data_IF_095433648822
#
_entry.id   IF_095433648822
#
_cell.length_a   1.000
_cell.length_b   1.000
_cell.length_c   1.000
_cell.angle_alpha   90.00
_cell.angle_beta   90.00
_cell.angle_gamma   90.00
#
_symmetry.space_group_name_H-M   'P 1'
#
loop_
_entity.id
_entity.type
_entity.pdbx_description
1 polymer ?
#
# COMPACT_ATOMS: atom_id res chain seq x y z
N UNK A 1 4.50 -23.81 29.94
CA UNK A 1 5.96 -23.01 30.00
C UNK A 1 7.33 -23.19 28.69
N UNK A 2 7.14 -22.26 28.32
CA UNK A 2 7.88 -22.53 26.64
C UNK A 2 8.98 -22.46 26.93
N UNK A 3 10.63 -23.62 26.75
CA UNK A 3 11.82 -23.21 27.22
C UNK A 3 12.86 -23.12 26.57
N UNK A 4 12.51 -22.54 25.64
CA UNK A 4 13.43 -22.08 24.12
C UNK A 4 13.34 -20.98 23.54
N UNK A 5 12.50 -19.83 23.47
CA UNK A 5 12.15 -18.72 22.87
C UNK A 5 12.91 -17.87 23.42
N UNK A 6 13.69 -16.85 22.96
CA UNK A 6 14.63 -15.78 23.62
C UNK A 6 13.22 -15.26 23.72
N UNK A 7 13.48 -14.23 25.26
CA UNK A 7 12.79 -13.63 25.90
C UNK A 7 13.07 -12.04 25.50
N UNK A 8 13.65 -11.72 24.83
CA UNK A 8 14.22 -10.50 24.54
C UNK A 8 15.05 -10.65 22.99
N UNK A 9 14.46 -9.79 22.35
CA UNK A 9 15.25 -9.67 20.88
C UNK A 9 15.68 -7.89 20.60
N UNK A 10 17.56 -7.64 21.09
CA UNK A 10 17.52 -6.46 21.05
C UNK A 10 16.92 -5.73 22.31
N UNK A 11 16.26 -4.49 22.22
CA UNK A 11 15.57 -3.62 23.03
C UNK A 11 14.15 -4.33 23.21
N UNK A 12 13.36 -5.35 22.37
CA UNK A 12 12.09 -5.55 22.01
C UNK A 12 11.99 -6.97 23.33
N UNK A 13 10.52 -6.74 24.22
CA UNK A 13 10.19 -8.05 24.39
C UNK A 13 9.29 -9.05 24.14
N UNK A 14 9.97 -10.31 23.80
CA UNK A 14 9.03 -11.54 22.65
C UNK A 14 7.80 -11.69 23.87
N UNK A 15 6.76 -11.51 22.65
CA UNK A 15 5.49 -11.98 23.34
C UNK A 15 5.20 -13.47 23.04
N UNK A 16 5.42 -13.55 21.62
CA UNK A 16 5.35 -14.64 21.13
C UNK A 16 5.84 -15.56 19.70
N UNK A 17 6.02 -16.15 19.19
CA UNK A 17 6.78 -16.72 17.41
C UNK A 17 5.37 -16.53 16.75
N UNK A 18 5.50 -16.30 15.94
CA UNK A 18 4.44 -16.20 15.12
C UNK A 18 4.82 -17.06 13.71
N UNK A 19 6.26 -17.36 13.09
CA UNK A 19 6.44 -18.37 12.24
C UNK A 19 7.76 -18.48 12.73
N UNK A 20 7.64 -19.69 11.65
CA UNK A 20 9.75 -19.85 11.46
C UNK A 20 9.90 -20.39 9.91
N UNK A 21 10.64 -20.25 8.90
CA UNK A 21 11.25 -20.49 8.00
C UNK A 21 12.62 -20.92 7.55
N UNK A 22 13.11 -21.24 6.43
CA UNK A 22 14.19 -21.30 6.11
C UNK A 22 15.27 -20.50 6.73
N UNK A 23 14.72 -18.95 6.17
CA UNK A 23 14.98 -17.58 6.09
C UNK A 23 15.49 -17.18 7.86
N UNK A 24 14.73 -17.96 8.25
CA UNK A 24 14.37 -17.19 10.31
C UNK A 24 13.63 -17.52 10.75
N UNK A 25 13.26 -16.92 11.63
CA UNK A 25 11.77 -16.66 12.50
C UNK A 25 11.26 -15.58 13.08
N UNK A 26 10.21 -15.68 12.94
CA UNK A 26 9.83 -14.14 13.18
C UNK A 26 8.55 -14.15 14.52
N UNK A 27 8.86 -13.28 15.04
CA UNK A 27 8.55 -13.40 16.35
C UNK A 27 7.66 -11.85 16.57
N UNK A 28 6.44 -11.90 17.65
CA UNK A 28 5.73 -10.94 18.27
C UNK A 28 6.34 -10.46 19.28
N UNK A 29 6.52 -9.01 19.67
CA UNK A 29 7.41 -8.27 20.78
C UNK A 29 6.83 -7.07 20.78
N UNK A 30 7.15 -6.35 22.09
CA UNK A 30 6.24 -5.18 22.64
C UNK A 30 7.56 -4.22 22.30
N UNK A 31 7.47 -3.26 21.65
CA UNK A 31 8.19 -2.12 21.41
C UNK A 31 7.98 -0.91 22.12
N UNK A 32 8.41 0.29 21.95
CA UNK A 32 8.16 1.36 22.90
C UNK A 32 6.48 2.20 22.61
N UNK A 33 6.54 2.04 21.07
CA UNK A 33 5.43 2.63 20.41
C UNK A 33 4.33 1.51 20.34
N UNK A 34 4.61 0.39 20.35
CA UNK A 34 3.27 -0.81 20.34
C UNK A 34 3.97 -2.31 20.06
N UNK A 35 3.14 -3.26 19.39
CA UNK A 35 3.21 -4.46 19.12
C UNK A 35 4.05 -3.84 17.84
N UNK A 36 5.10 -5.27 17.53
CA UNK A 36 6.25 -5.24 16.73
C UNK A 36 6.04 -6.54 16.19
N UNK A 37 6.67 -6.71 14.67
CA UNK A 37 6.93 -7.91 14.29
C UNK A 37 8.74 -7.99 13.99
N UNK A 38 9.43 -9.06 14.77
CA UNK A 38 11.16 -9.37 14.53
C UNK A 38 11.22 -10.59 13.81
N UNK A 39 11.81 -10.30 12.54
CA UNK A 39 12.48 -11.34 11.65
C UNK A 39 13.56 -11.53 12.06
N UNK A 40 14.18 -12.55 12.94
CA UNK A 40 15.84 -13.34 12.98
C UNK A 40 16.02 -14.62 11.84
N UNK A 41 17.20 -13.50 11.45
CA UNK A 41 17.68 -14.02 10.21
C UNK A 41 18.57 -15.38 10.99
N UNK A 42 17.93 -16.75 10.29
CA UNK A 42 19.03 -17.47 10.56
C UNK A 42 20.23 -17.44 9.20
N UNK A 43 20.86 -16.41 9.33
CA UNK A 43 22.46 -16.13 8.41
C UNK A 43 23.66 -17.07 8.76
N UNK A 44 23.15 -18.19 7.35
CA UNK A 44 25.03 -19.06 6.82
C UNK A 44 25.83 -17.91 6.64
N UNK A 45 25.30 -16.71 6.21
CA UNK A 45 26.34 -15.85 5.58
C UNK A 45 26.61 -14.56 6.22
N UNK A 46 26.01 -14.18 7.44
CA UNK A 46 26.29 -12.76 8.14
C UNK A 46 27.46 -13.22 8.49
N UNK A 47 28.65 -14.15 8.06
CA UNK A 47 30.32 -13.74 7.86
C UNK A 47 30.58 -12.65 7.22
N UNK A 48 30.11 -12.58 6.17
CA UNK A 48 30.37 -12.18 5.29
C UNK A 48 30.04 -10.37 4.86
N UNK A 49 31.50 -9.57 5.35
CA UNK A 49 31.07 -8.06 5.68
C UNK A 49 30.30 -7.26 4.79
N UNK A 50 30.78 -8.05 2.66
CA UNK A 50 29.88 -7.24 2.00
C UNK A 50 28.42 -7.38 1.91
N UNK A 51 28.24 -8.78 2.02
CA UNK A 51 26.57 -9.26 2.37
C UNK A 51 25.95 -8.20 3.46
N UNK A 52 26.78 -8.41 4.74
CA UNK A 52 26.43 -7.05 5.62
C UNK A 52 26.08 -6.00 5.16
N UNK A 53 27.24 -5.65 4.63
CA UNK A 53 26.70 -4.07 3.31
C UNK A 53 25.49 -3.84 2.93
N UNK A 54 25.57 -4.68 1.82
CA UNK A 54 24.17 -4.84 0.72
C UNK A 54 23.43 -5.33 1.49
N UNK A 55 22.93 -5.80 2.78
CA UNK A 55 21.58 -5.89 3.68
C UNK A 55 21.49 -4.42 4.34
N UNK A 56 22.55 -3.72 4.73
CA UNK A 56 22.38 -2.48 5.35
C UNK A 56 21.74 -1.58 4.21
N UNK A 57 21.97 -1.32 2.93
CA UNK A 57 21.73 -0.40 2.02
C UNK A 57 20.46 -0.75 1.48
N UNK A 58 19.96 -2.06 1.01
CA UNK A 58 18.77 -3.08 1.41
C UNK A 58 17.49 -2.38 2.23
N UNK A 59 18.11 -2.57 3.48
CA UNK A 59 17.06 -1.97 4.57
C UNK A 59 16.73 -0.09 4.56
N UNK A 60 18.20 0.33 4.09
CA UNK A 60 17.69 1.85 4.12
C UNK A 60 16.77 2.10 3.05
N UNK A 61 17.43 1.85 2.14
CA UNK A 61 16.12 1.82 1.06
C UNK A 61 14.28 1.07 1.10
N UNK A 62 14.31 0.30 1.68
CA UNK A 62 12.85 -0.27 2.20
C UNK A 62 12.54 0.57 3.18
N UNK A 63 13.31 0.89 3.99
CA UNK A 63 12.94 1.70 5.45
C UNK A 63 11.65 3.37 4.93
N UNK A 64 12.21 3.57 3.13
CA UNK A 64 11.17 4.96 2.75
C UNK A 64 9.86 4.40 1.65
N UNK A 65 9.91 2.99 2.25
CA UNK A 65 8.38 2.36 1.54
C UNK A 65 7.25 2.83 2.37
N UNK A 66 6.45 3.44 1.74
CA UNK A 66 5.15 4.03 2.51
C UNK A 66 3.99 2.66 3.51
N UNK A 67 3.82 3.21 4.39
CA UNK A 67 3.01 2.55 5.40
C UNK A 67 1.57 2.35 5.09
N UNK A 68 1.04 2.65 4.10
CA UNK A 68 -0.46 2.65 3.80
C UNK A 68 -0.73 0.96 3.30
N UNK A 69 0.30 0.57 2.36
CA UNK A 69 -0.03 -1.10 1.77
C UNK A 69 0.96 -1.65 2.51
N UNK A 70 1.91 -1.33 3.25
CA UNK A 70 3.35 -2.74 3.60
C UNK A 70 3.30 -2.31 4.92
N UNK A 71 3.92 -3.44 5.60
CA UNK A 71 4.13 -3.14 6.95
C UNK A 71 5.66 -2.52 7.10
N UNK A 72 5.50 -1.40 7.94
CA UNK A 72 6.83 -0.40 7.79
C UNK A 72 8.46 -1.09 8.46
N UNK A 73 9.73 -0.72 7.79
CA UNK A 73 10.51 -1.42 8.84
C UNK A 73 10.85 0.10 9.48
N UNK A 74 10.47 -0.32 10.83
CA UNK A 74 10.56 0.20 12.40
C UNK A 74 12.29 0.50 12.51
N UNK A 75 13.26 -0.79 12.51
CA UNK A 75 14.56 -0.83 13.11
C UNK A 75 14.90 -2.20 12.60
N UNK A 76 16.56 -2.13 12.38
CA UNK A 76 17.37 -3.33 11.93
C UNK A 76 18.32 -3.78 12.62
N UNK A 77 18.89 -4.47 13.33
CA UNK A 77 20.03 -4.92 13.63
C UNK A 77 20.73 -5.69 12.26
N UNK A 78 22.18 -5.50 12.02
CA UNK A 78 22.77 -6.24 11.25
C UNK A 78 23.99 -6.56 11.22
N UNK A 79 24.74 -6.10 12.47
CA UNK A 79 26.07 -6.06 12.94
C UNK A 79 25.83 -6.93 14.20
N UNK A 80 25.31 -7.99 14.11
CA UNK A 80 25.07 -8.64 15.47
C UNK A 80 25.74 -9.94 15.17
N UNK A 81 25.68 -11.09 15.93
CA UNK A 81 26.00 -12.66 15.82
C UNK A 81 24.84 -12.91 15.52
N UNK A 82 23.58 -12.74 15.70
CA UNK A 82 22.42 -12.76 14.96
C UNK A 82 21.32 -11.41 14.60
N UNK A 83 21.39 -11.36 13.34
CA UNK A 83 20.76 -9.99 12.43
C UNK A 83 19.31 -10.52 12.66
N UNK A 84 18.75 -9.18 12.75
CA UNK A 84 17.06 -9.27 12.75
C UNK A 84 16.56 -7.84 11.66
N UNK A 85 15.64 -7.64 11.40
CA UNK A 85 14.67 -6.75 11.04
C UNK A 85 13.14 -6.87 12.10
N UNK A 86 12.84 -5.18 12.36
CA UNK A 86 11.89 -4.79 13.45
C UNK A 86 11.05 -3.93 12.02
N UNK A 87 9.21 -4.97 11.94
CA UNK A 87 8.47 -4.11 11.28
C UNK A 87 7.28 -3.81 12.29
N UNK A 88 6.52 -3.09 11.58
CA UNK A 88 5.07 -2.98 12.12
C UNK A 88 4.53 -4.71 12.35
N UNK A 89 3.88 -4.43 13.85
CA UNK A 89 2.98 -5.89 13.16
C UNK A 89 1.60 -5.27 13.04
N UNK A 90 1.14 -5.98 11.92
CA UNK A 90 -0.48 -6.23 11.25
C UNK A 90 -1.15 -7.25 11.86
N UNK A 91 -2.23 -6.91 12.32
CA UNK A 91 -2.85 -7.32 12.95
C UNK A 91 -4.39 -7.91 11.60
N UNK A 92 -4.17 -9.43 11.80
CA UNK A 92 -5.13 -10.12 10.86
C UNK A 92 -4.26 -11.66 10.65
N UNK A 93 -5.36 -12.22 10.04
CA UNK A 93 -4.47 -13.35 9.20
C UNK A 93 -4.00 -13.24 8.01
N UNK A 94 -3.30 -14.39 7.51
CA UNK A 94 -2.20 -14.18 6.27
C UNK A 94 -3.60 -14.44 4.95
N UNK A 95 -3.46 -14.29 3.98
CA UNK A 95 -4.29 -14.91 2.70
C UNK A 95 -4.41 -15.66 2.80
N UNK A 96 -3.19 -16.90 2.85
CA UNK A 96 -3.41 -18.17 3.23
C UNK A 96 -4.14 -18.67 4.01
N UNK A 97 -3.76 -18.00 5.26
CA UNK A 97 -4.77 -18.94 6.47
C UNK A 97 -6.19 -18.40 5.91
N UNK A 98 -6.28 -17.38 5.54
CA UNK A 98 -7.81 -16.58 5.20
C UNK A 98 -8.63 -17.80 3.99
N UNK A 99 -7.85 -17.49 3.01
CA UNK A 99 -8.40 -19.16 2.12
C UNK A 99 -8.60 -20.08 2.16
N UNK A 100 -7.72 -20.82 3.26
CA UNK A 100 -7.63 -22.13 3.84
C UNK A 100 -8.72 -22.22 4.58
N UNK A 101 -9.21 -21.60 5.79
CA UNK A 101 -10.53 -21.45 6.48
C UNK A 101 -11.34 -20.94 5.84
N UNK A 102 -11.77 -20.14 5.07
CA UNK A 102 -13.08 -19.40 4.34
C UNK A 102 -12.98 -19.76 3.11
N UNK A 103 -12.33 -20.42 2.59
CA UNK A 103 -12.54 -20.53 1.08
C UNK A 103 -11.89 -19.20 0.13
N UNK A 104 -12.31 -19.89 -1.01
CA UNK A 104 -11.71 -18.63 -2.44
C UNK A 104 -12.73 -16.82 -1.70
N UNK A 105 -11.70 -16.23 -2.69
CA UNK A 105 -12.23 -15.25 -2.82
C UNK A 105 -13.00 -14.92 -4.05
N UNK A 106 -14.16 -13.89 -4.01
CA UNK A 106 -14.52 -13.58 -5.16
C UNK A 106 -15.41 -11.98 -5.45
N UNK A 107 -15.33 -11.72 -6.53
CA UNK A 107 -16.24 -10.08 -6.75
C UNK A 107 -15.25 -9.07 -6.32
N UNK A 108 -15.80 -8.58 -5.27
CA UNK A 108 -15.23 -6.99 -5.02
C UNK A 108 -13.79 -7.08 -3.85
N UNK A 109 -14.25 -8.52 -2.77
CA UNK A 109 -12.98 -9.37 -2.19
C UNK A 109 -11.97 -9.26 -2.85
N UNK A 110 -12.06 -9.43 -3.70
CA UNK A 110 -10.88 -10.26 -5.00
C UNK A 110 -10.30 -9.05 -5.38
N UNK A 111 -11.50 -7.88 -6.32
CA UNK A 111 -10.81 -7.21 -6.44
C UNK A 111 -9.89 -6.06 -5.81
N UNK A 112 -10.59 -5.72 -4.49
CA UNK A 112 -10.00 -4.74 -3.30
C UNK A 112 -8.69 -5.24 -3.18
N UNK A 113 -8.43 -6.69 -3.11
CA UNK A 113 -7.22 -7.62 -2.49
C UNK A 113 -6.22 -7.22 -3.73
N UNK A 114 -6.30 -7.70 -4.97
CA UNK A 114 -5.74 -7.65 -6.43
C UNK A 114 -5.43 -5.89 -6.27
N UNK A 115 -6.55 -4.64 -6.10
CA UNK A 115 -5.80 -3.63 -6.13
C UNK A 115 -4.40 -3.07 -4.68
N UNK A 116 -5.15 -3.46 -3.77
CA UNK A 116 -4.11 -3.00 -2.33
C UNK A 116 -2.58 -3.55 -2.53
N UNK A 117 -2.85 -5.05 -3.11
CA UNK A 117 -1.42 -5.61 -3.27
C UNK A 117 -0.69 -4.76 -4.72
N UNK A 118 -1.34 -4.43 -5.76
CA UNK A 118 -0.45 -4.10 -6.91
C UNK A 118 -0.53 -2.53 -6.39
N UNK A 119 -1.00 -1.98 -5.21
CA UNK A 119 -0.53 -0.43 -4.69
C UNK A 119 0.50 -0.57 -4.14
N UNK A 120 0.52 -1.97 -3.57
CA UNK A 120 2.04 -1.87 -2.53
C UNK A 120 3.48 -2.08 -3.29
N UNK A 121 2.83 -3.04 -4.49
CA UNK A 121 3.65 -3.41 -5.51
C UNK A 121 4.31 -2.10 -6.06
N UNK A 122 3.51 -1.16 -6.71
CA UNK A 122 3.41 0.44 -6.77
C UNK A 122 4.51 1.17 -6.34
N UNK A 123 4.37 1.03 -5.07
CA UNK A 123 5.08 1.76 -3.99
C UNK A 123 6.30 1.31 -3.17
N UNK A 124 6.52 0.01 -3.45
CA UNK A 124 7.55 -0.91 -3.37
C UNK A 124 8.72 -0.70 -4.55
N UNK A 125 8.35 -0.75 -5.70
CA UNK A 125 9.02 -0.38 -7.21
C UNK A 125 9.17 0.76 -7.18
N UNK A 126 8.30 1.92 -6.93
CA UNK A 126 8.66 3.31 -6.90
C UNK A 126 10.42 3.98 -6.00
N UNK A 127 9.74 2.98 -4.84
CA UNK A 127 11.22 3.32 -4.08
C UNK A 127 12.59 2.69 -4.09
N UNK A 128 12.49 2.27 -5.22
CA UNK A 128 13.69 1.40 -5.98
C UNK A 128 13.89 -0.21 -5.22
N UNK A 129 12.99 -0.90 -4.81
CA UNK A 129 13.01 -2.13 -4.17
C UNK A 129 12.20 -3.37 -5.03
N UNK A 130 12.64 -4.44 -4.72
CA UNK A 130 12.02 -5.51 -5.38
C UNK A 130 11.90 -6.44 -4.60
N UNK A 131 10.76 -7.14 -4.50
CA UNK A 131 9.69 -7.72 -3.27
C UNK A 131 10.46 -9.60 -3.43
N UNK A 132 10.56 -9.44 -4.20
CA UNK A 132 11.32 -11.11 -4.36
C UNK A 132 10.21 -12.39 -3.78
N UNK A 133 9.62 -11.91 -3.12
CA UNK A 133 9.11 -12.99 -2.55
C UNK A 133 7.60 -12.96 -1.93
N UNK A 134 6.67 -12.45 -2.83
CA UNK A 134 5.18 -11.97 -2.97
C UNK A 134 4.57 -13.53 -2.82
N UNK A 135 3.84 -14.14 -1.97
CA UNK A 135 3.05 -15.35 -2.09
C UNK A 135 1.88 -14.81 -0.78
N UNK A 136 0.95 -15.60 -0.85
CA UNK A 136 -0.32 -15.52 0.35
C UNK A 136 0.16 -15.36 1.30
N UNK A 137 1.18 -16.09 2.23
CA UNK A 137 1.63 -15.55 3.28
C UNK A 137 1.83 -14.68 3.81
N UNK A 138 2.40 -13.94 2.64
CA UNK A 138 3.40 -12.59 2.88
C UNK A 138 2.15 -11.53 2.77
N UNK A 139 1.04 -11.56 2.87
CA UNK A 139 -0.45 -10.81 2.43
C UNK A 139 -0.43 -11.09 3.79
N UNK A 140 -1.17 -9.44 4.74
CA UNK A 140 -1.63 -10.01 5.54
C UNK A 140 -2.92 -8.88 5.56
N UNK A 141 -4.29 -9.56 5.69
CA UNK A 141 -5.59 -8.72 5.68
C UNK A 141 -5.84 -8.53 7.16
N UNK A 142 -5.34 -7.36 7.41
CA UNK A 142 -5.68 -6.49 8.80
C UNK A 142 -7.02 -5.75 8.30
N UNK A 143 -7.63 -4.97 9.53
CA UNK A 143 -9.05 -4.55 9.36
C UNK A 143 -9.29 -3.53 8.39
N UNK A 144 -8.12 -2.69 8.79
CA UNK A 144 -7.93 -1.57 6.80
C UNK A 144 -7.37 -2.03 5.81
N UNK A 145 -7.66 -3.40 5.41
CA UNK A 145 -7.29 -3.77 4.21
C UNK A 145 -6.28 -4.96 4.38
N UNK A 146 -5.50 -5.57 3.14
CA UNK A 146 -4.84 -6.41 2.69
C UNK A 146 -3.60 -5.47 2.99
N UNK A 147 -2.34 -5.91 3.50
CA UNK A 147 -0.86 -5.44 3.71
C UNK A 147 0.16 -5.84 3.13
N UNK A 148 0.95 -5.92 2.21
CA UNK A 148 2.46 -6.68 1.59
C UNK A 148 3.70 -6.57 2.95
N UNK A 149 3.85 -7.56 3.73
CA UNK A 149 5.02 -8.14 4.10
C UNK A 149 6.03 -8.59 3.75
N UNK A 150 7.61 -8.45 4.75
CA UNK A 150 8.20 -9.68 4.49
C UNK A 150 8.90 -9.73 2.86
N UNK A 151 8.85 -8.28 2.57
CA UNK A 151 9.78 -7.81 1.31
C UNK A 151 11.21 -8.68 1.82
N UNK A 152 12.00 -9.06 0.64
CA UNK A 152 13.38 -10.26 0.48
C UNK A 152 14.26 -9.69 0.64
N UNK A 153 14.45 -8.64 1.67
CA UNK A 153 15.57 -7.92 2.04
C UNK A 153 16.79 -8.93 2.84
N UNK A 154 16.24 -9.73 3.41
CA UNK A 154 17.03 -11.01 3.83
C UNK A 154 17.74 -11.71 2.95
N UNK A 155 17.78 -11.77 1.34
CA UNK A 155 18.18 -12.50 0.54
C UNK A 155 19.79 -11.87 0.09
N UNK A 156 19.65 -10.81 0.83
CA UNK A 156 20.77 -9.50 0.71
C UNK A 156 21.89 -10.48 1.25
N UNK A 157 21.46 -10.98 2.56
CA UNK A 157 22.96 -11.57 3.28
C UNK A 157 22.88 -13.30 2.73
N UNK A 158 22.08 -13.39 1.75
CA UNK A 158 22.80 -14.58 1.61
C UNK A 158 23.80 -15.27 0.46
N UNK A 159 24.79 -14.43 0.32
CA UNK A 159 25.54 -14.19 -0.86
C UNK A 159 26.12 -15.49 -1.49
N UNK A 160 25.28 -16.55 -1.34
CA UNK A 160 26.00 -17.89 -2.49
C UNK A 160 24.35 -18.66 -2.55
N UNK A 161 23.65 -18.57 -1.82
CA UNK A 161 22.83 -19.60 -1.87
C UNK A 161 22.10 -19.83 -2.99
N UNK A 162 22.40 -20.96 -3.89
CA UNK A 162 21.67 -21.38 -4.68
C UNK A 162 20.47 -22.22 -3.94
N UNK A 163 19.27 -21.41 -4.18
CA UNK A 163 17.73 -22.11 -4.23
C UNK A 163 17.82 -23.26 -3.21
N UNK A 164 18.25 -22.80 -1.46
CA UNK A 164 17.68 -23.57 -0.66
C UNK A 164 16.15 -23.25 -0.41
N UNK A 165 15.23 -22.79 -1.65
CA UNK A 165 13.82 -22.69 -1.36
C UNK A 165 12.68 -23.74 -0.84
N UNK A 166 12.20 -23.67 0.12
CA UNK A 166 11.24 -24.46 0.85
C UNK A 166 10.09 -25.05 -0.66
N UNK A 167 9.94 -26.23 -0.25
CA UNK A 167 8.86 -26.93 -1.19
C UNK A 167 7.64 -26.79 -0.79
N UNK A 168 7.61 -25.46 -1.92
CA UNK A 168 6.55 -25.15 -1.88
C UNK A 168 6.22 -23.09 -2.21
N UNK A 169 7.09 -22.74 -2.21
CA UNK A 169 7.66 -21.61 -2.79
C UNK A 169 7.85 -21.30 -4.33
N UNK A 170 8.41 -22.30 -5.18
CA UNK A 170 8.67 -22.31 -6.69
C UNK A 170 7.41 -22.07 -7.35
N UNK A 171 6.16 -22.20 -6.88
CA UNK A 171 5.13 -22.21 -7.37
C UNK A 171 4.70 -20.28 -7.71
N UNK A 172 5.09 -19.12 -6.99
CA UNK A 172 4.97 -18.17 -7.45
C UNK A 172 6.46 -17.22 -7.71
N UNK A 173 7.67 -18.05 -7.79
CA UNK A 173 8.58 -17.36 -8.72
C UNK A 173 8.15 -17.26 -10.13
N UNK A 174 9.47 -16.55 -10.93
CA UNK A 174 8.68 -15.90 -12.25
C UNK A 174 9.94 -16.92 -12.58
N UNK A 175 9.63 -17.62 -14.30
CA UNK A 175 10.36 -17.69 -15.33
C UNK A 175 11.96 -17.48 -15.15
N UNK A 176 12.32 -16.37 -15.16
CA UNK A 176 13.47 -15.81 -15.47
C UNK A 176 14.25 -16.04 -13.72
N UNK A 177 13.63 -16.55 -12.33
CA UNK A 177 14.27 -16.97 -11.40
C UNK A 177 14.25 -18.22 -11.34
N UNK A 178 13.91 -19.58 -12.10
CA UNK A 178 14.12 -20.93 -12.11
C UNK A 178 15.08 -21.38 -13.22
N UNK A 179 14.67 -19.94 -14.57
CA UNK A 179 15.52 -20.40 -15.72
C UNK A 179 17.10 -20.70 -15.74
N UNK A 180 17.91 -20.69 -14.55
CA UNK A 180 19.35 -20.32 -14.62
C UNK A 180 20.24 -19.28 -15.14
N UNK A 181 19.42 -18.05 -15.39
CA UNK A 181 20.51 -16.89 -16.47
C UNK A 181 20.73 -16.28 -15.33
N UNK A 182 22.17 -15.34 -15.24
CA UNK A 182 22.70 -14.11 -14.79
C UNK A 182 21.65 -13.07 -15.41
N UNK A 183 20.44 -13.22 -15.54
CA UNK A 183 19.36 -11.88 -15.58
C UNK A 183 19.37 -11.21 -14.55
N UNK A 184 19.36 -9.83 -14.34
CA UNK A 184 19.21 -9.11 -13.25
C UNK A 184 17.81 -9.12 -12.49
N UNK A 185 17.32 -9.95 -11.43
CA UNK A 185 16.34 -10.11 -10.87
C UNK A 185 15.19 -8.69 -10.39
N UNK A 186 14.90 -8.49 -11.51
CA UNK A 186 14.10 -7.42 -11.50
C UNK A 186 12.88 -6.81 -10.65
N UNK A 187 12.10 -5.71 -11.14
CA UNK A 187 10.67 -5.61 -10.43
C UNK A 187 9.69 -6.06 -11.22
N UNK A 188 10.19 -7.23 -12.55
CA UNK A 188 8.80 -7.47 -13.27
C UNK A 188 8.37 -9.12 -12.48
N UNK A 189 9.56 -9.84 -11.46
CA UNK A 189 9.38 -10.99 -11.08
C UNK A 189 8.23 -11.17 -9.87
N UNK A 190 7.95 -9.81 -9.56
CA UNK A 190 6.93 -9.47 -8.21
C UNK A 190 5.68 -9.28 -9.02
N UNK A 191 5.38 -9.02 -10.56
CA UNK A 191 4.58 -8.42 -11.04
C UNK A 191 3.89 -10.41 -11.35
N UNK A 192 5.01 -10.91 -11.64
CA UNK A 192 4.26 -12.75 -11.67
C UNK A 192 3.85 -13.09 -10.56
N UNK A 193 4.80 -12.84 -9.63
CA UNK A 193 4.14 -13.02 -8.22
C UNK A 193 2.80 -13.13 -7.40
N UNK A 194 2.27 -11.56 -8.19
CA UNK A 194 1.17 -11.03 -7.76
C UNK A 194 0.25 -11.69 -8.34
N UNK A 195 0.37 -11.98 -10.04
CA UNK A 195 -0.70 -13.12 -10.51
C UNK A 195 -0.53 -13.95 -9.77
N UNK A 196 -0.13 -15.17 -9.57
CA UNK A 196 0.17 -16.28 -9.01
C UNK A 196 -0.85 -16.26 -7.32
N UNK A 197 -0.56 -15.24 -6.86
CA UNK A 197 -1.22 -15.17 -5.53
C UNK A 197 -2.93 -14.53 -5.67
N UNK A 198 -2.56 -13.29 -6.52
CA UNK A 198 -4.83 -13.43 -6.82
C UNK A 198 -5.08 -15.16 -7.33
N UNK A 199 -4.16 -15.76 -8.70
CA UNK A 199 -5.16 -16.23 -8.78
C UNK A 199 -5.66 -17.49 -7.40
N UNK A 200 -4.54 -17.79 -6.48
CA UNK A 200 -4.41 -18.40 -5.20
C UNK A 200 -6.21 -17.90 -4.72
N UNK A 201 -5.52 -16.94 -3.55
CA UNK A 201 -7.25 -15.85 -3.75
C UNK A 201 -8.04 -16.60 -4.26
N UNK A 202 -8.61 -16.29 -5.86
CA UNK A 202 -9.84 -16.71 -6.41
C UNK A 202 -10.01 -18.18 -6.57
N UNK A 203 -8.85 -18.83 -6.40
CA UNK A 203 -9.55 -20.23 -6.39
C UNK A 203 -8.90 -21.25 -5.20
N UNK A 204 -8.22 -21.03 -4.36
CA UNK A 204 -8.01 -21.48 -3.21
C UNK A 204 -6.58 -22.85 -3.73
N UNK A 205 -5.98 -22.88 -4.97
CA UNK A 205 -4.55 -23.47 -5.52
C UNK A 205 -3.67 -22.91 -5.63
N UNK A 206 -2.87 -23.56 -5.99
CA UNK A 206 -1.73 -22.77 -6.37
C UNK A 206 -1.38 -22.66 -8.18
N UNK A 207 -1.40 -21.61 -8.56
CA UNK A 207 -1.10 -21.51 -10.26
C UNK A 207 -0.36 -22.66 -10.81
N UNK A 208 1.25 -22.75 -10.68
CA UNK A 208 1.62 -23.85 -10.84
C UNK A 208 2.06 -25.40 -9.70
N UNK A 209 0.94 -26.09 -9.81
CA UNK A 209 1.25 -27.13 -8.60
C UNK A 209 1.33 -27.99 -9.83
N UNK A 210 2.27 -29.40 -8.51
CA UNK A 210 3.44 -30.34 -9.02
C UNK A 210 3.50 -31.33 -7.67
N UNK A 211 3.81 -32.69 -8.10
CA UNK A 211 4.33 -33.92 -7.22
C UNK A 211 5.69 -33.60 -7.34
N UNK A 212 6.45 -32.73 -7.53
CA UNK A 212 8.05 -32.57 -6.71
C UNK A 212 8.16 -31.03 -7.33
N UNK A 213 9.48 -30.42 -7.14
CA UNK A 213 9.77 -29.12 -6.73
C UNK A 213 10.18 -28.98 -8.52
N UNK A 214 11.04 -29.98 -9.24
CA UNK A 214 10.88 -30.33 -11.10
C UNK A 214 9.84 -30.03 -11.92
N UNK A 215 9.06 -30.28 -11.42
CA UNK A 215 7.83 -30.99 -12.64
C UNK A 215 7.14 -29.47 -11.90
N UNK A 216 6.90 -28.28 -11.22
CA UNK A 216 6.83 -27.11 -10.86
C UNK A 216 7.63 -26.03 -11.39
N UNK A 217 8.77 -26.32 -11.86
CA UNK A 217 9.47 -25.92 -12.44
C UNK A 217 9.18 -25.85 -13.63
N UNK A 218 9.23 -26.69 -14.00
CA UNK A 218 9.04 -27.11 -15.65
C UNK A 218 7.46 -26.35 -16.16
N UNK A 219 6.23 -26.04 -15.50
CA UNK A 219 5.44 -25.68 -15.45
C UNK A 219 5.48 -24.36 -15.26
N UNK A 220 6.26 -23.55 -14.83
CA UNK A 220 6.67 -22.25 -14.45
C UNK A 220 6.95 -22.08 -15.42
N UNK A 221 8.20 -22.61 -16.57
CA UNK A 221 8.77 -22.16 -17.34
C UNK A 221 7.87 -22.21 -19.07
N UNK A 222 7.03 -23.65 -18.62
CA UNK A 222 6.88 -23.92 -20.17
C UNK A 222 5.02 -23.76 -20.12
N UNK A 223 4.45 -23.95 -19.01
CA UNK A 223 3.19 -24.11 -19.12
C UNK A 223 2.21 -22.71 -19.09
N UNK A 224 0.84 -22.66 -20.36
CA UNK A 224 0.23 -21.45 -19.76
C UNK A 224 -1.10 -21.72 -19.26
N UNK A 225 -1.30 -21.19 -17.85
CA UNK A 225 -2.31 -21.77 -16.86
C UNK A 225 -3.50 -21.08 -17.51
N UNK A 226 -4.87 -22.15 -17.18
CA UNK A 226 -6.15 -21.52 -17.29
C UNK A 226 -6.74 -20.98 -16.07
N UNK A 227 -6.69 -19.16 -16.96
CA UNK A 227 -7.82 -18.85 -15.88
C UNK A 227 -8.75 -18.01 -16.08
N UNK A 228 -9.82 -19.37 -16.49
CA UNK A 228 -11.12 -18.83 -17.09
C UNK A 228 -12.03 -18.72 -15.53
N UNK A 229 -11.48 -19.47 -14.81
CA UNK A 229 -12.20 -19.43 -12.90
C UNK A 229 -12.39 -17.67 -12.55
N UNK A 230 -11.25 -17.11 -13.66
CA UNK A 230 -11.10 -15.80 -12.75
C UNK A 230 -12.10 -14.77 -14.02
N UNK A 231 -13.17 -14.00 -13.57
CA UNK A 231 -13.76 -13.11 -14.38
C UNK A 231 -13.01 -11.84 -14.95
N UNK A 232 -13.38 -11.65 -16.41
CA UNK A 232 -13.28 -10.21 -17.05
C UNK A 232 -13.14 -9.09 -16.08
N UNK A 233 -12.52 -8.26 -16.24
CA UNK A 233 -11.30 -7.88 -17.16
C UNK A 233 -9.81 -8.50 -16.19
N UNK A 234 -10.28 -8.88 -15.01
CA UNK A 234 -8.93 -9.25 -13.98
C UNK A 234 -8.44 -10.67 -14.45
N UNK A 235 -9.33 -11.69 -15.41
CA UNK A 235 -8.58 -12.26 -15.78
C UNK A 235 -7.18 -12.33 -17.38
N UNK A 236 -7.66 -11.22 -18.07
CA UNK A 236 -7.01 -10.66 -19.38
C UNK A 236 -5.10 -10.00 -18.34
N UNK A 237 -5.87 -9.13 -17.21
CA UNK A 237 -4.66 -8.46 -16.86
C UNK A 237 -3.57 -9.57 -16.03
N UNK A 238 -4.24 -10.69 -15.74
CA UNK A 238 -3.58 -11.79 -14.35
C UNK A 238 -2.52 -12.38 -15.91
N UNK A 239 -3.18 -12.37 -17.26
CA UNK A 239 -2.68 -13.57 -17.96
C UNK A 239 -1.20 -12.48 -18.52
N UNK A 240 -1.48 -10.82 -18.99
CA UNK A 240 -0.30 -10.49 -19.07
C UNK A 240 0.60 -10.56 -18.00
N UNK A 241 0.54 -10.36 -16.88
CA UNK A 241 1.17 -10.23 -15.78
C UNK A 241 2.11 -11.88 -16.06
N UNK A 242 1.61 -13.39 -16.66
CA UNK A 242 2.04 -13.89 -16.21
C UNK A 242 2.66 -14.51 -17.88
N UNK A 243 3.57 -13.36 -18.61
CA UNK A 243 3.86 -13.35 -19.62
C UNK A 243 5.35 -14.02 -19.32
N UNK A 244 5.67 -15.01 -20.02
CA UNK A 244 7.04 -16.05 -19.43
C UNK A 244 8.03 -14.77 -19.72
N UNK A 245 8.25 -13.74 -21.35
CA UNK A 245 9.43 -13.13 -21.14
C UNK A 245 8.83 -12.11 -20.10
N UNK A 246 9.71 -11.26 -19.54
CA UNK A 246 9.49 -10.04 -17.98
C UNK A 246 9.23 -8.92 -18.90
N UNK A 247 9.93 -8.38 -19.75
CA UNK A 247 9.25 -7.30 -20.77
C UNK A 247 8.34 -7.53 -21.39
N UNK A 248 7.52 -7.98 -21.78
CA UNK A 248 6.09 -8.21 -21.85
C UNK A 248 5.13 -7.79 -21.01
N UNK A 249 5.45 -7.97 -19.71
CA UNK A 249 4.44 -7.95 -17.88
C UNK A 249 4.35 -6.53 -17.86
N UNK A 250 3.41 -6.13 -17.00
CA UNK A 250 2.93 -4.74 -17.06
C UNK A 250 3.90 -4.26 -16.13
N UNK A 251 4.24 -2.89 -15.93
CA UNK A 251 5.32 -2.37 -14.53
C UNK A 251 3.95 -2.21 -13.45
N UNK A 252 4.43 -2.49 -12.09
CA UNK A 252 3.10 -2.11 -10.81
C UNK A 252 2.53 -0.93 -11.31
N UNK A 253 3.14 0.29 -11.39
CA UNK A 253 2.51 1.24 -11.78
C UNK A 253 1.67 1.12 -12.95
N UNK A 254 1.65 0.45 -14.26
CA UNK A 254 0.52 0.48 -15.21
C UNK A 254 -0.34 -0.64 -14.86
N UNK A 255 -0.03 -1.62 -14.05
CA UNK A 255 -0.81 -2.39 -13.66
C UNK A 255 -1.75 -1.77 -12.50
N UNK A 256 -1.33 -1.13 -11.85
CA UNK A 256 -2.73 -0.70 -10.43
C UNK A 256 -3.19 0.19 -11.93
N UNK A 257 -3.19 1.14 -12.63
CA UNK A 257 -3.82 2.21 -13.47
C UNK A 257 -4.84 1.53 -14.16
N UNK A 258 -4.45 -0.10 -14.83
CA UNK A 258 -5.21 -0.84 -15.46
C UNK A 258 -6.17 -1.77 -14.49
N UNK A 259 -6.18 -1.50 -13.00
CA UNK A 259 -6.99 -2.24 -12.20
C UNK A 259 -8.41 -0.80 -12.20
N UNK A 260 -7.76 0.20 -11.43
CA UNK A 260 -8.36 1.45 -11.27
C UNK A 260 -8.85 1.97 -11.91
N UNK A 261 -8.30 2.01 -13.46
CA UNK A 261 -9.18 2.22 -14.84
C UNK A 261 -10.41 1.11 -15.06
N UNK A 262 -10.08 -0.19 -14.88
CA UNK A 262 -11.01 -1.07 -14.86
C UNK A 262 -11.90 -1.18 -13.92
N UNK A 263 -11.77 -0.30 -12.69
CA UNK A 263 -13.37 -0.10 -11.95
C UNK A 263 -13.99 0.63 -12.68
N UNK A 264 -13.71 1.60 -13.55
CA UNK A 264 -14.22 2.77 -13.90
C UNK A 264 -15.14 2.57 -14.66
N UNK A 265 -14.57 1.39 -15.45
CA UNK A 265 -15.39 0.43 -16.73
C UNK A 265 -16.34 -0.83 -16.67
N UNK A 266 -15.67 -1.73 -15.36
CA UNK A 266 -16.66 -2.58 -14.96
C UNK A 266 -17.99 -2.17 -14.71
N UNK A 267 -17.94 -0.80 -13.88
CA UNK A 267 -18.77 -0.01 -13.05
C UNK A 267 -20.06 0.14 -14.43
N UNK A 268 -19.63 0.20 -15.22
CA UNK A 268 -20.48 0.96 -16.49
C UNK A 268 -20.80 -0.34 -17.70
N UNK A 269 -21.11 -1.63 -17.23
CA UNK A 269 -21.65 -2.27 -18.30
C UNK A 269 -22.68 -3.26 -17.54
N UNK A 270 -23.95 -2.28 -16.66
CA UNK A 270 -25.45 -2.52 -16.94
C UNK A 270 -25.97 -1.09 -16.53
N UNK A 271 -26.39 0.19 -17.46
CA UNK A 271 -27.14 1.02 -16.84
C UNK A 271 -27.45 2.19 -17.98
N UNK A 272 -28.53 2.12 -18.05
CA UNK A 272 -28.61 3.12 -19.48
C UNK A 272 -28.40 4.40 -18.85
N UNK A 273 -27.35 5.67 -19.69
CA UNK A 273 -26.73 6.61 -19.59
C UNK A 273 -28.07 7.52 -18.77
N UNK A 274 -28.03 7.93 -17.50
CA UNK A 274 -28.36 8.67 -16.71
C UNK A 274 -27.36 9.56 -15.72
N UNK A 275 -27.23 10.56 -16.92
CA UNK A 275 -26.38 11.87 -15.99
C UNK A 275 -26.17 12.08 -14.53
N UNK A 276 -26.07 11.49 -13.67
CA UNK A 276 -25.51 11.68 -12.14
C UNK A 276 -25.42 13.38 -12.08
N UNK A 277 -26.64 13.61 -11.55
CA UNK A 277 -26.81 14.78 -10.86
C UNK A 277 -25.61 14.91 -9.45
N UNK A 278 -25.24 15.60 -9.26
CA UNK A 278 -24.55 15.58 -7.87
C UNK A 278 -25.59 15.40 -6.51
N UNK A 279 -24.84 14.18 -5.89
CA UNK A 279 -26.12 13.84 -4.75
C UNK A 279 -26.34 14.58 -3.50
N UNK A 280 -27.75 15.25 -3.45
CA UNK A 280 -27.72 16.22 -2.39
C UNK A 280 -27.90 15.24 -1.05
N UNK A 281 -27.11 15.89 -0.41
CA UNK A 281 -26.91 15.41 1.16
C UNK A 281 -28.00 15.72 1.98
N UNK A 282 -28.40 16.52 1.95
CA UNK A 282 -29.62 16.97 2.75
C UNK A 282 -30.00 18.59 2.40
N UNK A 283 -30.91 18.90 3.34
CA UNK A 283 -31.37 20.21 2.78
C UNK A 283 -31.42 21.00 4.25
N UNK A 284 -30.61 22.28 4.01
CA UNK A 284 -30.92 23.25 5.07
C UNK A 284 -31.88 23.38 5.60
N UNK A 285 -32.03 23.19 7.04
CA UNK A 285 -33.22 23.92 7.69
C UNK A 285 -33.22 25.11 8.43
N UNK A 286 -34.22 26.21 8.86
CA UNK A 286 -33.41 27.53 9.98
C UNK A 286 -32.28 27.28 10.29
N UNK A 287 -32.39 26.08 11.37
CA UNK A 287 -30.89 25.69 11.51
C UNK A 287 -30.70 23.84 11.77
N UNK A 288 -29.56 23.91 11.38
CA UNK A 288 -29.49 22.46 10.88
C UNK A 288 -27.63 21.70 10.97
N UNK A 289 -27.13 21.40 12.21
CA UNK A 289 -26.42 20.21 12.45
C UNK A 289 -25.78 19.18 11.47
N UNK A 290 -24.55 19.96 11.26
CA UNK A 290 -23.46 18.90 10.09
C UNK A 290 -22.37 17.89 11.00
N UNK A 291 -22.52 16.64 10.97
CA UNK A 291 -21.48 15.78 11.68
C UNK A 291 -22.09 14.34 11.40
N UNK A 292 -21.15 13.37 11.90
CA UNK A 292 -20.89 11.68 11.83
C UNK A 292 -21.64 10.97 12.40
N UNK A 293 -22.50 11.42 13.48
CA UNK A 293 -23.11 11.08 14.50
C UNK A 293 -24.67 11.11 14.47
N UNK A 294 -25.36 10.61 15.32
CA UNK A 294 -26.86 10.73 15.50
C UNK A 294 -27.48 11.97 15.94
N UNK A 295 -26.44 12.94 16.00
CA UNK A 295 -27.31 14.26 16.85
C UNK A 295 -26.72 15.24 15.39
N UNK A 296 -26.25 14.89 14.72
CA UNK A 296 -26.31 15.62 12.99
C UNK A 296 -27.96 15.50 12.33
N UNK A 297 -28.63 16.29 11.75
CA UNK A 297 -29.24 16.95 11.14
C UNK A 297 -28.90 16.28 9.37
N UNK A 298 -27.79 16.61 9.40
CA UNK A 298 -27.09 16.34 8.14
C UNK A 298 -25.97 15.28 8.44
N UNK A 299 -25.93 13.88 8.15
CA UNK A 299 -25.14 12.69 8.16
C UNK A 299 -24.11 12.86 7.18
N UNK A 300 -22.76 13.32 7.64
CA UNK A 300 -21.54 13.35 6.77
C UNK A 300 -20.42 12.54 6.98
N UNK A 301 -20.61 11.26 5.82
CA UNK A 301 -20.02 10.15 6.47
C UNK A 301 -17.91 10.36 5.85
N UNK A 302 -17.36 10.14 6.97
CA UNK A 302 -16.08 10.45 6.66
C UNK A 302 -14.66 10.38 7.66
N UNK A 303 -13.55 10.61 7.80
CA UNK A 303 -12.37 10.50 8.57
C UNK A 303 -12.54 12.36 8.91
N UNK A 304 -12.40 12.66 10.14
CA UNK A 304 -11.62 13.46 10.71
C UNK A 304 -13.04 14.57 10.72
N UNK A 305 -14.19 13.79 10.89
CA UNK A 305 -15.87 15.00 11.84
C UNK A 305 -16.23 14.34 12.87
N UNK A 306 -16.57 15.71 13.54
CA UNK A 306 -17.15 15.47 14.81
C UNK A 306 -18.54 14.94 14.33
N UNK A 307 -18.63 14.32 16.11
CA UNK A 307 -20.33 13.80 15.90
C UNK A 307 -21.47 14.85 15.84
N UNK A 308 -20.93 16.25 16.04
CA UNK A 308 -21.94 17.30 16.14
C UNK A 308 -20.58 18.29 15.34
N UNK A 309 -20.23 18.49 14.17
CA UNK A 309 -18.97 18.99 13.65
C UNK A 309 -19.34 20.56 13.53
N UNK A 310 -20.21 20.98 12.97
CA UNK A 310 -20.50 22.25 12.20
C UNK A 310 -22.04 22.56 13.01
N UNK A 311 -22.39 23.62 12.64
CA UNK A 311 -24.17 24.41 13.10
C UNK A 311 -24.10 25.05 11.78
N UNK A 312 -25.62 25.16 10.34
CA UNK A 312 -25.57 25.99 9.61
C UNK A 312 -26.80 26.59 10.10
N UNK A 313 -27.00 27.57 10.02
CA UNK A 313 -28.23 28.78 10.08
C UNK A 313 -28.23 29.52 9.16
N UNK A 314 -29.61 29.65 8.81
CA UNK A 314 -30.41 30.79 7.60
C UNK A 314 -30.31 31.87 8.10
N UNK A 315 -30.07 32.74 7.54
CA UNK A 315 -30.06 34.65 8.01
C UNK A 315 -30.77 35.11 6.45
N UNK A 316 -30.90 36.42 6.67
CA UNK A 316 -30.95 37.43 5.36
C UNK A 316 -30.33 37.42 4.70
N UNK A 317 -29.11 37.18 4.75
CA UNK A 317 -27.74 37.32 3.87
C UNK A 317 -27.74 36.10 3.49
N UNK A 318 -28.25 34.67 3.55
CA UNK A 318 -27.78 33.73 3.36
C UNK A 318 -27.61 32.57 4.49
N UNK A 319 -26.74 32.10 4.72
CA UNK A 319 -26.35 30.92 5.74
C UNK A 319 -24.80 31.32 6.49
N UNK A 320 -25.21 31.19 7.74
CA UNK A 320 -24.29 31.13 9.06
C UNK A 320 -23.61 29.78 9.41
N UNK A 321 -22.32 29.38 9.12
CA UNK A 321 -22.19 28.19 9.28
C UNK A 321 -20.96 28.42 10.67
N UNK A 322 -20.80 27.77 11.71
CA UNK A 322 -20.52 28.02 13.13
C UNK A 322 -19.48 26.11 13.09
N UNK A 323 -18.08 26.23 13.33
CA UNK A 323 -17.37 24.98 13.84
C UNK A 323 -17.84 25.10 14.95
N UNK A 324 -18.02 23.47 15.18
CA UNK A 324 -17.96 23.29 17.12
C UNK A 324 -17.15 22.04 17.30
N UNK A 325 -16.19 21.41 16.17
CA UNK A 325 -15.51 20.44 16.02
C UNK A 325 -14.31 20.02 17.10
N UNK A 326 -13.79 21.45 18.11
CA UNK A 326 -13.27 21.05 18.78
C UNK A 326 -11.97 21.00 18.52
N UNK A 327 -11.46 21.63 17.47
CA UNK A 327 -10.07 21.12 16.76
C UNK A 327 -9.90 20.46 15.74
N UNK A 328 -10.79 19.93 14.86
CA UNK A 328 -10.94 19.03 13.20
C UNK A 328 -10.54 20.25 12.43
N UNK A 329 -11.55 21.54 12.72
CA UNK A 329 -11.92 22.39 12.03
C UNK A 329 -12.86 22.36 10.72
N UNK A 330 -13.59 23.12 10.15
CA UNK A 330 -14.10 23.14 9.02
C UNK A 330 -13.60 23.89 8.30
N UNK A 331 -12.92 23.63 7.03
CA UNK A 331 -12.19 24.78 6.27
C UNK A 331 -12.97 25.13 5.16
N UNK A 332 -12.74 26.50 4.40
CA UNK A 332 -13.44 27.47 3.24
C UNK A 332 -11.93 27.84 2.82
N UNK A 333 -11.82 27.37 1.12
CA UNK A 333 -10.80 27.51 0.01
C UNK A 333 -9.64 27.35 0.95
N UNK A 334 -9.41 25.89 1.68
CA UNK A 334 -8.38 25.69 2.43
C UNK A 334 -8.20 26.17 4.10
N UNK A 335 -8.59 26.94 4.52
CA UNK A 335 -8.66 28.10 5.48
C UNK A 335 -9.16 27.85 6.46
N UNK A 336 -9.17 27.45 7.97
CA UNK A 336 -9.82 27.26 8.89
C UNK A 336 -10.89 27.96 9.22
N UNK A 337 -12.04 27.64 9.39
CA UNK A 337 -13.00 29.07 9.64
C UNK A 337 -13.67 28.39 11.05
N UNK A 338 -13.74 29.17 12.00
CA UNK A 338 -14.83 29.04 13.12
C UNK A 338 -16.13 29.24 12.90
N UNK A 339 -16.13 30.65 12.15
CA UNK A 339 -17.26 30.76 11.67
C UNK A 339 -17.53 31.40 9.71
N UNK A 340 -18.15 31.16 8.63
CA UNK A 340 -18.06 31.87 7.74
C UNK A 340 -19.88 31.96 7.58
N UNK A 341 -20.16 32.81 6.60
CA UNK A 341 -21.14 33.21 5.64
C UNK A 341 -21.20 32.58 4.51
N UNK A 342 -21.95 31.20 4.18
CA UNK A 342 -21.98 30.57 3.28
C UNK A 342 -23.20 31.41 1.98
N UNK A 343 -23.19 31.43 0.88
CA UNK A 343 -23.54 31.97 0.04
C UNK A 343 -23.82 30.90 -1.11
N UNK A 344 -25.24 30.47 -1.74
CA UNK A 344 -25.59 29.51 -2.87
C UNK A 344 -24.30 29.81 -3.75
N UNK A 345 -23.75 28.19 -4.22
CA UNK A 345 -22.47 28.10 -4.77
C UNK A 345 -21.08 27.72 -4.23
N UNK A 346 -21.09 27.75 -2.63
CA UNK A 346 -19.69 28.18 -2.11
C UNK A 346 -19.95 26.43 -1.31
N UNK A 347 -18.56 26.41 -1.37
CA UNK A 347 -17.95 24.97 -0.77
C UNK A 347 -16.97 25.28 0.12
N UNK A 348 -17.12 24.15 0.86
CA UNK A 348 -16.53 23.98 2.35
C UNK A 348 -15.97 22.86 2.71
N UNK A 349 -15.30 22.46 3.53
CA UNK A 349 -14.82 20.93 3.76
C UNK A 349 -14.83 20.92 5.40
N UNK A 350 -15.17 19.58 5.54
CA UNK A 350 -15.69 19.29 6.96
C UNK A 350 -14.96 17.45 6.42
N UNK A 351 -13.89 17.70 7.32
CA UNK A 351 -12.87 16.32 7.27
C UNK A 351 -12.53 16.12 5.95
N UNK A 352 -12.60 14.96 5.17
CA UNK A 352 -12.42 14.82 3.67
C UNK A 352 -13.26 15.31 2.98
N UNK A 353 -14.56 15.58 3.15
CA UNK A 353 -15.77 15.68 2.61
C UNK A 353 -15.87 17.07 2.20
N UNK A 354 -16.29 17.44 0.69
CA UNK A 354 -15.84 18.78 0.39
C UNK A 354 -17.74 18.73 -0.38
N UNK A 355 -18.34 19.82 0.26
CA UNK A 355 -19.82 20.15 0.48
C UNK A 355 -19.76 21.64 -0.19
N UNK A 356 -20.93 21.86 -1.06
CA UNK A 356 -21.20 22.94 -2.01
C UNK A 356 -22.78 22.86 -1.35
N UNK A 357 -23.13 24.62 -1.15
CA UNK A 357 -24.32 24.55 -1.08
C UNK A 357 -24.93 25.30 -2.45
N UNK A 358 -26.48 24.90 -2.62
CA UNK A 358 -26.97 24.89 -4.00
C UNK A 358 -27.94 26.38 -3.93
N UNK A 359 -28.51 27.02 -4.66
CA UNK A 359 -29.62 27.90 -4.99
C UNK A 359 -30.68 27.37 -4.10
N UNK A 360 -31.07 26.16 -3.83
CA UNK A 360 -32.19 25.53 -3.25
C UNK A 360 -31.86 25.13 -1.86
N UNK A 361 -30.80 25.84 -1.70
CA UNK A 361 -30.22 25.13 0.14
C UNK A 361 -30.12 23.81 0.27
N UNK A 362 -30.21 23.06 -0.54
CA UNK A 362 -29.52 22.18 -0.79
C UNK A 362 -28.17 21.93 -0.29
N UNK A 363 -27.52 20.89 0.45
CA UNK A 363 -26.27 20.26 0.59
C UNK A 363 -25.58 19.74 -0.24
N UNK A 364 -24.86 19.75 -1.48
CA UNK A 364 -24.56 18.29 -2.08
C UNK A 364 -22.96 18.23 -2.05
N UNK A 365 -22.56 16.97 -1.88
CA UNK A 365 -21.44 16.29 -1.69
C UNK A 365 -20.53 15.98 -3.22
N UNK A 366 -19.30 17.17 -3.59
CA UNK A 366 -19.08 17.52 -4.37
C UNK A 366 -18.03 16.26 -4.58
N UNK A 367 -17.63 15.66 -5.88
CA UNK A 367 -17.04 14.65 -6.19
C UNK A 367 -15.68 15.11 -6.78
N UNK A 368 -14.43 15.23 -6.38
CA UNK A 368 -13.37 16.18 -6.90
C UNK A 368 -13.46 15.19 -8.66
N UNK A 369 -13.91 16.13 -9.53
CA UNK A 369 -13.31 16.37 -10.54
C UNK A 369 -11.48 16.99 -10.51
N UNK A 370 -10.92 16.53 -11.58
CA UNK A 370 -9.54 16.73 -11.08
C UNK A 370 -9.49 18.31 -11.48
N UNK A 371 -9.06 18.78 -10.40
CA UNK A 371 -8.50 20.32 -10.63
C UNK A 371 -7.09 20.17 -10.91
N UNK A 372 -6.74 20.14 -12.01
CA UNK A 372 -5.26 20.68 -11.80
C UNK A 372 -4.96 21.48 -10.68
N UNK A 373 -3.38 20.71 -10.44
CA UNK A 373 -3.15 21.19 -9.09
C UNK A 373 -2.24 22.63 -9.68
N UNK A 374 -2.76 23.45 -8.74
CA UNK A 374 -2.48 24.99 -8.79
C UNK A 374 -0.77 25.14 -8.54
N UNK A 375 0.15 25.03 -9.87
CA UNK A 375 1.13 25.51 -9.99
C UNK A 375 2.41 25.44 -9.00
N UNK A 376 2.34 24.26 -8.38
CA UNK A 376 3.03 23.86 -7.18
C UNK A 376 4.54 23.45 -7.92
N UNK A 377 4.36 22.61 -8.58
CA UNK A 377 5.48 23.16 -9.60
C UNK A 377 6.40 24.27 -10.24
N UNK A 378 6.06 25.39 -10.18
CA UNK A 378 6.37 26.89 -10.56
C UNK A 378 7.09 26.98 -9.14
N UNK A 379 6.73 26.67 -7.72
CA UNK A 379 7.31 27.10 -6.49
C UNK A 379 8.31 26.11 -6.92
N UNK A 380 7.92 24.75 -6.81
CA UNK A 380 9.45 23.85 -7.00
C UNK A 380 10.61 24.28 -7.69
N UNK A 381 10.19 24.87 -9.08
CA UNK A 381 11.08 25.41 -10.03
C UNK A 381 12.14 26.48 -9.45
N UNK A 382 11.18 27.34 -8.71
CA UNK A 382 11.78 28.68 -7.90
C UNK A 382 12.50 28.26 -6.96
N UNK A 383 12.63 27.26 -6.11
CA UNK A 383 13.40 26.64 -4.79
C UNK A 383 14.67 26.09 -5.69
N UNK A 384 13.83 25.14 -6.18
CA UNK A 384 15.38 24.35 -7.20
C UNK A 384 16.23 25.65 -8.01
N UNK A 385 15.64 26.61 -8.49
CA UNK A 385 16.39 27.65 -9.67
C UNK A 385 17.46 28.40 -8.20
N UNK A 386 16.61 28.87 -7.23
CA UNK A 386 17.42 29.47 -6.17
C UNK A 386 18.68 28.30 -5.17
N UNK A 387 18.27 27.48 -4.96
CA UNK A 387 19.20 26.62 -4.79
C UNK A 387 20.47 26.01 -5.29
N UNK A 388 19.79 26.18 -6.66
CA UNK A 388 21.25 26.18 -7.70
C UNK A 388 22.30 27.47 -7.60
N UNK A 389 21.55 28.82 -7.57
CA UNK A 389 21.93 29.58 -7.47
C UNK A 389 22.88 30.46 -6.19
N UNK A 390 22.31 30.09 -5.18
CA UNK A 390 22.97 29.78 -3.58
C UNK A 390 24.24 28.70 -3.45
N UNK A 391 24.44 27.50 -4.16
CA UNK A 391 25.28 26.38 -4.16
C UNK A 391 26.26 27.03 -5.74
N UNK A 392 25.84 27.64 -6.38
CA UNK A 392 27.21 28.61 -7.43
C UNK A 392 27.90 29.27 -6.85
N UNK A 393 26.95 30.26 -6.03
CA UNK A 393 27.77 31.47 -5.23
C UNK A 393 28.53 31.35 -4.09
N UNK A 394 28.19 30.02 -3.33
CA UNK A 394 29.22 29.45 -2.48
C UNK A 394 29.87 28.58 -3.29
N UNK A 395 29.61 27.98 -4.34
CA UNK A 395 31.22 26.98 -4.97
C UNK A 395 32.20 28.27 -5.59
N UNK A 396 31.64 29.43 -5.68
CA UNK A 396 32.22 30.38 -7.15
C UNK A 396 33.26 31.13 -5.88
N UNK A 397 32.64 31.04 -4.49
CA UNK A 397 33.60 32.31 -3.39
C UNK A 397 34.95 31.25 -3.25
N UNK A 398 35.14 29.89 -3.26
CA UNK A 398 35.94 28.89 -2.42
C UNK A 398 37.05 28.53 -3.54
N UNK A 399 36.95 29.20 -4.72
CA UNK A 399 38.16 28.99 -5.98
C UNK A 399 38.81 30.84 -6.34
N UNK A 400 38.36 31.72 -5.21
CA UNK A 400 39.39 32.68 -5.40
C UNK A 400 40.26 32.92 -3.85
N UNK A 401 41.69 32.65 -4.39
CA UNK A 401 42.85 33.26 -3.45
C UNK A 401 43.49 32.22 -3.33
N UNK A 402 44.79 31.95 -4.26
CA UNK A 402 46.24 31.37 -4.01
C UNK A 402 46.90 31.72 -5.15
N UNK A 403 47.96 32.71 -5.63
CA UNK A 403 48.60 33.39 -5.99
C UNK A 403 48.37 34.06 -7.05
#
# INVERSE_FOLDING_TARGET
MNTGQPRRIGPYEVLGRLGAGGQGTVYLAQGEAGRVAIKVIHAQGAADPKARRRFADEVAIASRVPRAYTAMIIDAAIDRDQPYIVSEYVEGPSLQELVETHGPLSGSALERLATYTATALAAIHGAGVVHRDLKPANVIVGPDGPRVVDFGIARALEATAAMTTPVGTPAYLAPEQVGGVDAEVGPPVDVHAWAATVYFAATGKALFAGSNVAFIINRVLNETPDLRVISEPLRSLIADCLAKDPARRPAAMDLLGRLVGHQAETTQSTMPRTVVLPVTIGTLKETTTLGSGSAADIVIHGDGIALAHATVRRVSAGYRLHDHSGGLGTFIDGRPVLYATLRPGDRFRIGAAVLRLTEAGELERVRFGRSHPARWWLVLLLVTAVALAVTVVLTGWSRGWAW
#
